data_IF_565736962338
#
_entry.id   IF_565736962338
#
_cell.length_a   1.000
_cell.length_b   1.000
_cell.length_c   1.000
_cell.angle_alpha   90.00
_cell.angle_beta   90.00
_cell.angle_gamma   90.00
#
_symmetry.space_group_name_H-M   'P 1'
#
loop_
_entity.id
_entity.type
_entity.pdbx_description
1 polymer ?
#
# COMPACT_ATOMS: atom_id res chain seq x y z
N UNK A 1 -8.93 -2.68 15.05
CA UNK A 1 -8.35 -3.70 14.21
C UNK A 1 -6.85 -2.81 14.03
N UNK A 2 -6.57 -1.56 13.41
CA UNK A 2 -5.56 -0.81 12.31
C UNK A 2 -4.36 -0.90 13.84
N UNK A 3 -4.63 -0.08 15.00
CA UNK A 3 -3.76 0.01 16.13
C UNK A 3 -2.91 -1.19 16.64
N UNK A 4 -3.70 -2.49 16.53
CA UNK A 4 -3.17 -3.75 15.92
C UNK A 4 -2.19 -4.14 15.53
N UNK A 5 -2.27 -4.32 13.96
CA UNK A 5 -1.69 -4.32 12.76
C UNK A 5 -0.34 -3.07 13.14
N UNK A 6 -0.47 -2.19 13.15
CA UNK A 6 0.65 -1.22 13.59
C UNK A 6 1.66 -1.96 14.73
N UNK A 7 0.97 -2.48 15.82
CA UNK A 7 1.86 -2.76 17.04
C UNK A 7 2.79 -4.06 16.16
N UNK A 8 1.61 -4.69 15.19
CA UNK A 8 2.22 -6.19 14.47
C UNK A 8 3.56 -5.76 13.95
N UNK A 9 3.71 -4.30 13.03
CA UNK A 9 4.02 -4.13 12.08
C UNK A 9 5.67 -3.91 12.66
N UNK A 10 5.19 -2.56 13.54
CA UNK A 10 6.61 -2.37 14.62
C UNK A 10 7.21 -3.52 15.03
N UNK A 11 6.38 -4.30 15.68
CA UNK A 11 7.36 -5.90 15.72
C UNK A 11 8.01 -6.68 14.60
N UNK A 12 7.56 -6.53 13.21
CA UNK A 12 8.05 -7.27 12.07
C UNK A 12 9.18 -6.15 12.08
N UNK A 13 9.65 -5.72 11.63
CA UNK A 13 10.55 -4.67 11.50
C UNK A 13 11.70 -4.98 12.78
N UNK A 14 11.64 -5.57 14.07
CA UNK A 14 12.42 -5.14 15.02
C UNK A 14 13.06 -7.42 14.71
N UNK A 15 12.00 -7.63 14.35
CA UNK A 15 11.99 -9.25 14.13
C UNK A 15 12.53 -9.42 13.07
N UNK A 16 12.45 -9.06 11.66
CA UNK A 16 12.80 -9.03 10.27
C UNK A 16 13.20 -7.69 9.68
N UNK A 17 14.48 -7.52 10.06
CA UNK A 17 15.13 -6.47 9.75
C UNK A 17 15.48 -6.58 8.02
N UNK A 18 15.49 -7.44 7.42
CA UNK A 18 15.14 -7.31 5.73
C UNK A 18 13.70 -7.12 5.18
N UNK A 19 12.41 -6.78 6.20
CA UNK A 19 11.46 -6.88 5.95
C UNK A 19 11.20 -5.86 4.81
N UNK A 20 11.84 -4.93 4.53
CA UNK A 20 11.35 -3.34 3.96
C UNK A 20 10.35 -2.77 4.76
N UNK A 21 10.25 -2.86 6.05
CA UNK A 21 9.81 -1.80 6.93
C UNK A 21 10.31 -0.41 7.69
N UNK A 22 9.53 0.68 7.31
CA UNK A 22 10.55 1.50 7.36
C UNK A 22 9.65 2.61 8.08
N UNK A 23 10.49 3.56 8.77
CA UNK A 23 9.45 4.92 9.98
C UNK A 23 10.19 5.93 8.78
N UNK A 24 9.05 6.32 8.04
CA UNK A 24 8.94 7.76 7.41
C UNK A 24 8.13 9.37 8.19
N UNK A 25 8.15 10.17 7.28
CA UNK A 25 7.23 11.14 7.62
C UNK A 25 6.26 11.24 6.52
N UNK A 26 4.74 11.20 6.46
CA UNK A 26 3.69 10.90 5.73
C UNK A 26 3.12 12.14 5.57
N UNK A 27 3.15 12.87 4.20
CA UNK A 27 2.46 14.23 3.86
C UNK A 27 1.08 13.58 3.64
N UNK A 28 -0.27 14.18 3.82
CA UNK A 28 -1.26 14.18 3.22
C UNK A 28 -1.90 15.47 2.83
N UNK A 29 -2.16 15.88 1.99
CA UNK A 29 -3.07 16.36 1.15
C UNK A 29 -4.28 16.23 1.12
N UNK A 30 -5.27 17.20 0.99
CA UNK A 30 -6.69 17.46 0.69
C UNK A 30 -7.35 18.59 -0.25
N UNK A 31 -7.69 18.50 -1.25
CA UNK A 31 -8.54 19.50 -1.93
C UNK A 31 -9.74 19.42 -1.73
N UNK A 32 -10.84 18.92 -1.16
CA UNK A 32 -12.19 18.58 -1.15
C UNK A 32 -12.64 18.75 0.21
N UNK A 33 -11.88 19.02 1.60
CA UNK A 33 -11.55 18.71 2.70
C UNK A 33 -11.42 20.04 3.07
N UNK A 34 -12.49 20.70 4.58
CA UNK A 34 -12.25 21.85 5.38
C UNK A 34 -11.16 21.46 6.55
N UNK A 35 -11.37 20.53 6.71
CA UNK A 35 -10.25 20.32 8.49
C UNK A 35 -10.14 19.09 8.48
N UNK A 36 -9.41 19.04 9.82
CA UNK A 36 -9.28 17.59 10.35
C UNK A 36 -10.27 16.81 10.77
N UNK A 37 -11.43 17.16 10.85
CA UNK A 37 -12.70 16.16 11.59
C UNK A 37 -12.93 14.98 11.42
N UNK A 38 -12.62 15.02 10.11
CA UNK A 38 -12.90 13.55 9.39
C UNK A 38 -12.03 12.74 9.22
N UNK A 39 -10.54 12.92 9.76
CA UNK A 39 -9.43 12.09 9.85
C UNK A 39 -9.56 11.78 10.84
N UNK A 40 -9.79 9.94 10.94
CA UNK A 40 -10.38 9.36 12.16
C UNK A 40 -9.00 8.97 12.48
N UNK A 41 -7.84 8.75 12.11
CA UNK A 41 -6.73 7.84 12.14
C UNK A 41 -6.17 9.04 13.31
N UNK A 42 -6.46 10.23 13.24
CA UNK A 42 -5.55 11.14 13.78
C UNK A 42 -5.51 10.57 15.78
N UNK A 43 -6.11 9.70 15.94
CA UNK A 43 -5.89 9.34 17.41
C UNK A 43 -5.47 8.26 17.82
N UNK A 44 -4.84 7.85 16.18
CA UNK A 44 -4.01 6.53 16.31
C UNK A 44 -2.55 7.12 15.69
N UNK A 45 -2.35 8.43 15.75
CA UNK A 45 -0.93 8.70 15.18
C UNK A 45 -1.17 10.22 16.45
N UNK A 46 -0.75 10.17 17.55
CA UNK A 46 -0.65 11.51 18.74
C UNK A 46 -0.07 12.57 17.98
N UNK A 47 1.27 11.93 16.98
CA UNK A 47 2.06 13.14 16.72
C UNK A 47 1.51 13.69 15.37
N UNK A 48 -0.16 13.33 14.37
CA UNK A 48 -0.09 13.95 14.08
C UNK A 48 -0.29 15.52 13.82
N UNK A 49 -0.12 16.49 13.10
CA UNK A 49 0.14 17.53 13.36
C UNK A 49 -0.59 18.29 11.85
N UNK A 50 -1.00 19.42 11.53
CA UNK A 50 -1.71 20.22 10.22
C UNK A 50 -0.73 20.92 9.98
N UNK A 51 -0.60 21.39 8.52
CA UNK A 51 0.80 21.77 7.84
C UNK A 51 0.32 23.39 8.05
N UNK A 52 0.55 24.60 8.28
CA UNK A 52 0.33 26.00 8.43
C UNK A 52 -0.07 25.68 6.95
N UNK A 53 -1.21 26.84 6.55
CA UNK A 53 -1.90 27.21 5.19
C UNK A 53 -0.85 28.00 4.23
N UNK A 54 0.08 28.75 4.63
CA UNK A 54 1.38 29.01 3.95
C UNK A 54 2.35 27.83 3.56
N UNK A 55 2.28 27.05 3.83
CA UNK A 55 3.22 25.90 3.96
C UNK A 55 2.55 24.71 3.31
N UNK A 56 1.09 25.05 2.75
CA UNK A 56 0.28 24.19 1.64
C UNK A 56 0.88 24.36 0.73
N UNK A 57 0.93 23.09 -0.37
CA UNK A 57 1.20 23.00 -1.36
C UNK A 57 -0.17 23.44 -2.74
N UNK A 58 0.19 24.10 -3.46
CA UNK A 58 -0.42 24.93 -4.66
C UNK A 58 -1.90 23.88 -5.14
N UNK A 59 -3.00 24.09 -4.40
CA UNK A 59 -4.02 23.73 -4.97
C UNK A 59 -4.86 22.65 -3.85
N UNK A 60 -4.15 22.44 -2.24
CA UNK A 60 -4.15 21.66 -1.27
C UNK A 60 -5.21 23.11 -0.22
N UNK A 61 -6.34 22.50 0.15
CA UNK A 61 -7.09 22.90 1.12
C UNK A 61 -6.71 23.06 2.43
N UNK A 62 -6.35 21.55 2.89
CA UNK A 62 -5.65 21.12 3.80
C UNK A 62 -4.77 19.94 3.74
N UNK A 63 -3.28 19.99 4.77
CA UNK A 63 -2.70 19.34 5.12
C UNK A 63 -2.35 18.62 6.12
N UNK A 64 -1.51 17.46 6.65
CA UNK A 64 -1.21 17.63 7.40
C UNK A 64 0.13 16.42 7.29
N UNK A 65 1.12 16.04 8.94
CA UNK A 65 2.04 15.22 8.77
C UNK A 65 2.19 14.55 10.32
N UNK A 66 2.42 12.99 10.18
CA UNK A 66 2.60 12.62 11.17
C UNK A 66 3.31 11.46 10.58
N UNK A 67 4.40 10.68 11.75
CA UNK A 67 5.62 9.45 11.46
C UNK A 67 4.53 8.35 11.44
N UNK A 68 4.66 6.96 10.28
CA UNK A 68 4.11 6.50 9.74
C UNK A 68 5.04 5.29 9.29
N UNK A 69 4.54 4.22 8.77
CA UNK A 69 5.28 3.19 8.09
C UNK A 69 5.26 2.98 6.86
N UNK A 70 6.01 2.84 5.97
CA UNK A 70 5.43 2.22 4.79
C UNK A 70 6.66 0.44 4.55
N UNK A 71 6.15 -0.02 3.41
CA UNK A 71 6.56 -1.39 3.50
C UNK A 71 6.84 -1.77 2.07
N UNK A 72 8.14 -2.13 1.78
CA UNK A 72 8.38 -2.62 0.44
C UNK A 72 8.06 -3.80 0.08
N UNK A 73 6.93 -4.12 -0.68
CA UNK A 73 5.91 -5.89 -0.87
C UNK A 73 7.45 -6.28 -0.96
N UNK A 74 8.86 -5.86 -1.88
CA UNK A 74 9.49 -7.41 -2.92
C UNK A 74 10.06 -7.62 -1.59
N UNK A 75 10.93 -6.81 -0.29
CA UNK A 75 11.14 -7.23 0.61
C UNK A 75 10.28 -7.52 1.66
N UNK A 76 9.43 -7.65 1.54
CA UNK A 76 8.57 -7.55 2.55
C UNK A 76 7.94 -9.33 2.81
N UNK A 77 7.18 -9.21 1.32
CA UNK A 77 7.18 -10.79 1.40
C UNK A 77 7.48 -12.29 1.17
N UNK A 78 8.99 -11.82 0.60
CA UNK A 78 10.30 -12.62 0.59
C UNK A 78 10.60 -12.97 2.56
N UNK A 79 10.52 -12.10 2.92
CA UNK A 79 10.88 -11.78 4.46
C UNK A 79 9.29 -13.01 5.25
N UNK A 80 8.37 -12.21 5.00
CA UNK A 80 7.48 -13.60 5.32
C UNK A 80 7.33 -14.50 5.11
N UNK A 81 7.17 -14.94 3.47
CA UNK A 81 7.88 -16.26 2.81
C UNK A 81 8.45 -17.34 3.76
N UNK A 82 10.06 -16.58 4.11
CA UNK A 82 10.80 -17.53 4.68
C UNK A 82 10.42 -17.49 6.40
N UNK A 83 10.13 -16.55 7.01
CA UNK A 83 9.39 -16.82 8.11
C UNK A 83 8.07 -17.85 9.02
N UNK A 84 7.99 -18.11 7.70
CA UNK A 84 6.45 -19.39 7.64
C UNK A 84 7.25 -20.55 7.14
N UNK A 85 7.96 -20.98 6.84
CA UNK A 85 8.81 -21.81 6.06
C UNK A 85 9.66 -22.43 7.25
N UNK A 86 10.06 -21.43 8.11
CA UNK A 86 11.37 -21.27 8.91
C UNK A 86 10.14 -22.62 10.16
N UNK A 87 9.02 -22.10 10.15
CA UNK A 87 7.54 -22.31 10.76
C UNK A 87 7.01 -23.95 10.63
N UNK A 88 7.96 -24.51 9.41
CA UNK A 88 7.05 -25.74 8.99
C UNK A 88 5.94 -25.57 7.52
N UNK A 89 5.46 -24.01 7.59
CA UNK A 89 4.34 -23.66 6.54
C UNK A 89 4.94 -24.44 5.45
N UNK A 90 4.05 -25.27 4.33
CA UNK A 90 4.79 -25.54 3.17
C UNK A 90 3.73 -25.02 2.25
N UNK A 91 4.72 -24.78 1.08
CA UNK A 91 4.09 -23.60 0.14
C UNK A 91 3.82 -24.21 -0.93
N UNK A 92 2.28 -24.44 -1.56
CA UNK A 92 1.90 -25.43 -2.48
C UNK A 92 1.61 -24.36 -3.78
N UNK A 93 2.00 -23.88 -4.83
CA UNK A 93 2.12 -23.35 -6.31
C UNK A 93 0.74 -24.36 -6.98
N UNK A 94 -0.84 -24.53 -6.88
CA UNK A 94 -1.73 -24.78 -7.73
C UNK A 94 -2.66 -23.59 -7.96
N UNK A 95 -3.59 -24.31 -9.37
CA UNK A 95 -4.34 -23.28 -9.37
C UNK A 95 -5.87 -24.34 -8.40
N UNK A 96 -7.25 -23.59 -7.71
CA UNK A 96 -8.10 -24.34 -7.45
C UNK A 96 -9.25 -23.92 -7.68
N UNK A 97 -10.01 -24.35 -8.16
CA UNK A 97 -11.20 -24.58 -8.67
C UNK A 97 -12.46 -24.50 -8.14
N UNK A 98 -12.10 -24.99 -6.62
CA UNK A 98 -13.76 -25.03 -5.68
C UNK A 98 -12.73 -24.88 -4.25
N UNK A 99 -13.73 -24.49 -3.01
CA UNK A 99 -12.46 -24.89 -1.42
C UNK A 99 -13.12 -26.12 -1.36
N UNK A 100 -13.81 -26.73 -1.99
CA UNK A 100 -14.12 -28.56 -1.90
C UNK A 100 -12.79 -29.19 -2.09
N UNK A 101 -12.86 -28.67 -3.77
CA UNK A 101 -11.28 -29.39 -4.13
C UNK A 101 -9.97 -29.34 -3.16
N UNK A 102 -9.75 -27.92 -2.69
CA UNK A 102 -9.05 -27.65 -1.28
C UNK A 102 -9.05 -28.41 -0.18
N UNK A 103 -10.15 -28.80 0.03
CA UNK A 103 -10.18 -29.44 1.76
C UNK A 103 -9.82 -30.85 1.12
N UNK A 104 -10.41 -31.18 -0.08
CA UNK A 104 -9.97 -32.69 -0.47
C UNK A 104 -8.78 -32.89 -0.74
N UNK A 105 -7.85 -32.06 -1.49
CA UNK A 105 -6.58 -32.00 -1.81
C UNK A 105 -5.66 -31.97 -0.63
N UNK A 106 -5.96 -31.41 0.95
CA UNK A 106 -5.35 -31.00 1.73
C UNK A 106 -5.53 -31.88 2.69
N UNK A 107 -6.86 -32.56 3.27
CA UNK A 107 -7.74 -33.16 4.45
C UNK A 107 -7.68 -31.96 5.67
N UNK A 108 -7.86 -30.42 5.32
CA UNK A 108 -7.28 -29.92 6.18
C UNK A 108 -9.03 -29.33 6.62
N UNK A 109 -8.76 -29.41 8.31
CA UNK A 109 -10.19 -29.11 9.04
C UNK A 109 -10.84 -27.75 8.89
N UNK A 110 -9.89 -26.84 8.58
CA UNK A 110 -10.15 -25.51 8.39
C UNK A 110 -9.37 -24.70 7.68
N UNK A 111 -9.87 -24.22 6.68
CA UNK A 111 -9.85 -23.50 5.54
C UNK A 111 -10.16 -22.27 5.88
N UNK A 112 -8.80 -20.89 5.63
CA UNK A 112 -9.11 -19.88 5.52
C UNK A 112 -8.58 -19.60 4.02
N UNK A 113 -9.85 -18.67 3.59
CA UNK A 113 -9.46 -18.15 2.21
C UNK A 113 -9.56 -16.67 2.30
N UNK A 114 -8.02 -16.96 2.00
CA UNK A 114 -7.16 -15.14 1.09
C UNK A 114 -7.39 -15.07 0.19
N UNK A 115 -7.79 -15.53 -1.17
CA UNK A 115 -8.17 -15.33 -2.43
C UNK A 115 -7.86 -13.80 -3.12
N UNK A 116 -8.17 -12.97 -1.95
CA UNK A 116 -8.73 -11.58 -2.58
C UNK A 116 -9.98 -11.59 -3.74
N UNK A 117 -9.40 -10.89 -5.39
CA UNK A 117 -10.24 -11.02 -6.10
C UNK A 117 -10.72 -12.05 -6.52
N UNK A 118 -9.88 -13.24 -6.38
CA UNK A 118 -10.59 -14.52 -6.92
C UNK A 118 -11.99 -15.25 -5.76
N UNK A 119 -11.91 -14.68 -4.67
CA UNK A 119 -13.66 -15.13 -3.68
C UNK A 119 -14.69 -14.51 -4.52
N UNK A 120 -14.65 -13.65 -5.33
CA UNK A 120 -15.53 -13.70 -6.36
C UNK A 120 -16.29 -14.98 -7.21
N UNK A 121 -15.05 -15.75 -7.69
CA UNK A 121 -15.23 -16.85 -8.05
C UNK A 121 -15.67 -18.62 -7.27
N UNK A 122 -14.52 -18.07 -6.33
CA UNK A 122 -13.89 -19.14 -5.39
C UNK A 122 -15.36 -19.36 -4.38
N UNK A 123 -16.20 -18.26 -3.74
CA UNK A 123 -16.79 -17.89 -2.62
C UNK A 123 -17.93 -17.88 -3.26
N UNK A 124 -18.49 -17.47 -4.86
CA UNK A 124 -19.62 -16.86 -4.69
C UNK A 124 -19.86 -15.45 -4.31
N UNK A 125 -18.72 -14.67 -3.73
CA UNK A 125 -19.27 -13.12 -3.60
C UNK A 125 -19.28 -12.32 -4.25
N UNK A 126 -20.25 -11.84 -5.05
CA UNK A 126 -20.70 -10.79 -5.77
C UNK A 126 -20.85 -9.30 -5.37
N UNK A 127 -19.96 -9.28 -4.50
CA UNK A 127 -19.32 -7.95 -3.39
C UNK A 127 -18.24 -7.71 -3.87
N UNK A 128 -17.38 -9.00 -4.37
CA UNK A 128 -16.29 -8.80 -4.74
C UNK A 128 -16.05 -7.79 -6.26
N UNK A 129 -15.52 -6.50 -5.50
CA UNK A 129 -15.20 -5.53 -7.12
C UNK A 129 -13.70 -5.50 -7.50
N UNK A 130 -12.95 -5.27 -8.50
CA UNK A 130 -12.17 -4.69 -8.64
C UNK A 130 -11.53 -3.51 -9.01
N UNK A 131 -11.17 -3.22 -8.15
CA UNK A 131 -10.67 -1.48 -8.65
C UNK A 131 -8.93 -1.49 -8.84
N UNK A 132 -8.73 -1.04 -10.59
CA UNK A 132 -7.88 -0.79 -10.87
C UNK A 132 -6.67 0.08 -10.27
N UNK A 133 -5.23 -0.34 -10.12
CA UNK A 133 -4.64 0.73 -9.53
C UNK A 133 -3.77 0.88 -10.63
N UNK A 134 -2.94 1.71 -11.18
CA UNK A 134 -1.66 2.01 -11.73
C UNK A 134 -0.85 2.79 -11.19
N UNK A 135 0.16 2.33 -11.20
CA UNK A 135 2.02 2.81 -10.68
C UNK A 135 2.90 2.70 -11.51
N UNK A 136 4.07 3.98 -11.30
CA UNK A 136 5.49 3.80 -12.11
C UNK A 136 6.09 3.42 -11.11
N UNK A 137 7.15 2.56 -11.27
CA UNK A 137 8.50 2.64 -10.44
C UNK A 137 9.58 3.73 -11.28
N UNK A 138 9.97 4.17 -10.22
CA UNK A 138 11.31 5.37 -10.81
C UNK A 138 12.42 4.87 -10.00
N UNK A 139 13.61 4.66 -10.46
CA UNK A 139 15.09 4.21 -10.11
C UNK A 139 15.32 5.57 -9.08
N UNK A 140 15.99 5.76 -8.06
CA UNK A 140 16.86 6.65 -7.81
C UNK A 140 17.35 6.21 -6.47
N UNK A 141 17.67 7.19 -5.68
CA UNK A 141 18.28 7.27 -4.51
C UNK A 141 17.14 7.52 -3.95
N UNK A 142 16.59 6.83 -3.26
CA UNK A 142 15.08 6.95 -2.22
C UNK A 142 15.62 6.67 -0.85
N UNK A 143 16.55 6.60 -0.58
CA UNK A 143 17.16 6.86 1.10
C UNK A 143 17.27 8.45 1.41
N UNK A 144 17.17 9.17 0.13
CA UNK A 144 17.74 10.35 0.25
C UNK A 144 16.34 11.73 0.47
N UNK A 145 15.21 10.65 0.04
CA UNK A 145 13.48 11.18 0.15
C UNK A 145 13.40 10.71 2.06
N UNK A 146 13.06 12.14 2.07
CA UNK A 146 12.30 12.25 3.94
C UNK A 146 11.50 12.54 4.14
N UNK A 147 10.25 12.27 3.08
CA UNK A 147 8.78 11.69 3.14
C UNK A 147 8.15 10.91 1.83
N UNK A 148 7.00 10.45 2.66
CA UNK A 148 5.96 9.73 1.55
C UNK A 148 4.90 11.58 1.80
N UNK A 149 4.55 11.52 -0.04
CA UNK A 149 3.49 12.30 -0.41
C UNK A 149 2.52 11.92 -0.63
N UNK A 150 0.95 12.17 -0.41
CA UNK A 150 -0.42 11.85 -0.40
C UNK A 150 -0.80 12.76 -0.52
N UNK A 151 -1.94 12.79 -2.21
CA UNK A 151 -2.72 14.09 -2.02
C UNK A 151 -4.00 12.94 -2.68
N UNK A 152 -4.80 13.76 -1.77
CA UNK A 152 -6.52 13.17 -2.01
C UNK A 152 -7.36 13.85 -2.13
N UNK A 153 -8.42 13.69 -2.95
CA UNK A 153 -9.92 14.69 -3.33
C UNK A 153 -10.20 14.16 -4.91
N UNK A 154 -9.62 15.43 -5.45
CA UNK A 154 -9.95 15.57 -6.79
C UNK A 154 -9.50 14.71 -7.92
N UNK A 155 -7.91 14.46 -6.93
CA UNK A 155 -7.32 13.46 -7.99
C UNK A 155 -5.96 12.94 -6.87
N UNK A 156 -5.94 10.98 -6.95
CA UNK A 156 -5.32 10.50 -6.10
C UNK A 156 -3.75 10.19 -6.57
N UNK A 157 -2.98 11.05 -5.89
CA UNK A 157 -2.02 10.27 -6.08
C UNK A 157 -0.39 10.66 -5.05
N UNK A 158 0.54 9.61 -5.08
CA UNK A 158 1.14 9.64 -4.39
C UNK A 158 2.71 9.18 -4.63
N UNK A 159 3.65 9.69 -3.79
CA UNK A 159 5.07 9.25 -4.33
C UNK A 159 5.69 8.32 -2.74
N UNK A 160 5.55 7.48 -2.82
CA UNK A 160 5.91 6.31 -1.66
C UNK A 160 7.78 5.70 -1.67
N UNK A 161 8.60 6.31 -1.34
CA UNK A 161 9.98 5.51 -1.26
C UNK A 161 9.74 4.05 -1.35
N UNK A 162 10.69 3.28 -1.91
CA UNK A 162 10.74 2.04 -1.71
C UNK A 162 12.45 1.42 -1.73
N UNK A 163 12.79 1.98 -0.20
CA UNK A 163 14.04 1.86 0.07
C UNK A 163 14.75 0.49 -0.12
N UNK A 164 14.16 -0.39 -0.30
CA UNK A 164 14.54 -1.68 -0.30
C UNK A 164 14.91 -2.09 -1.99
N UNK A 165 13.58 -2.05 -2.14
CA UNK A 165 13.88 -1.45 -4.01
C UNK A 165 14.92 -0.52 -4.39
N UNK A 166 15.15 0.07 -3.95
CA UNK A 166 16.38 1.18 -4.44
C UNK A 166 14.84 2.33 -5.61
N UNK A 167 14.18 2.96 -4.81
CA UNK A 167 13.31 3.81 -5.96
C UNK A 167 12.34 4.09 -4.99
N UNK A 168 11.02 4.85 -6.32
CA UNK A 168 10.09 5.38 -5.73
C UNK A 168 8.55 5.09 -6.53
N UNK A 169 7.74 4.85 -6.12
CA UNK A 169 6.23 4.19 -6.54
C UNK A 169 5.75 5.64 -6.79
N UNK A 170 5.28 6.04 -7.72
CA UNK A 170 4.33 7.24 -8.27
C UNK A 170 2.94 6.34 -8.44
N UNK A 171 2.43 6.89 -7.56
CA UNK A 171 1.00 6.70 -8.15
C UNK A 171 -0.03 8.09 -8.85
N UNK A 172 -1.59 8.06 -8.92
CA UNK A 172 -2.27 6.82 -8.93
C UNK A 172 -3.17 6.94 -9.80
N UNK A 173 -3.97 5.41 -9.78
CA UNK A 173 -5.19 5.73 -10.34
C UNK A 173 -6.10 4.89 -9.90
N UNK A 174 -7.18 5.04 -9.71
CA UNK A 174 -8.14 4.06 -9.07
C UNK A 174 -9.54 4.00 -10.03
N UNK A 175 -9.55 3.23 -10.58
CA UNK A 175 -10.55 2.72 -11.93
C UNK A 175 -11.58 2.08 -11.31
N UNK A 176 -12.87 2.03 -10.42
CA UNK A 176 -13.28 1.28 -10.07
C UNK A 176 -14.00 0.26 -11.60
N UNK A 177 -14.21 -1.11 -11.07
CA UNK A 177 -14.99 -1.97 -12.11
C UNK A 177 -13.86 -2.12 -13.38
N UNK A 178 -13.20 -2.03 -13.33
CA UNK A 178 -12.11 -1.98 -15.19
C UNK A 178 -10.95 -2.79 -14.57
N UNK A 179 -10.79 -3.63 -15.09
CA UNK A 179 -9.63 -4.76 -15.41
C UNK A 179 -8.86 -5.39 -16.38
N UNK A 180 -9.03 -4.06 -17.68
CA UNK A 180 -8.08 -4.14 -18.42
C UNK A 180 -6.63 -3.37 -18.26
N UNK A 181 -5.93 -3.69 -18.51
CA UNK A 181 -4.20 -3.06 -18.68
C UNK A 181 -4.50 -2.50 -19.52
N UNK A 182 -4.98 -1.39 -19.64
CA UNK A 182 -4.58 -0.30 -21.03
C UNK A 182 -3.51 0.78 -20.43
N UNK A 183 -1.91 -0.10 -21.15
CA UNK A 183 -0.66 0.73 -21.23
C UNK A 183 -0.98 2.20 -22.01
N UNK A 184 -1.51 3.19 -21.49
CA UNK A 184 -1.73 4.29 -22.39
C UNK A 184 -0.13 5.27 -21.82
N UNK A 185 0.56 4.62 -23.42
CA UNK A 185 2.05 5.57 -23.09
C UNK A 185 1.63 7.51 -22.58
N UNK A 186 2.78 7.37 -21.29
CA UNK A 186 2.67 8.59 -20.97
C UNK A 186 4.02 9.66 -21.48
N UNK A 187 3.70 10.44 -22.54
CA UNK A 187 4.20 11.32 -23.37
C UNK A 187 5.02 12.22 -21.90
N UNK A 188 6.27 12.32 -21.44
CA UNK A 188 6.73 12.89 -20.74
C UNK A 188 7.40 14.28 -21.70
N UNK A 189 6.78 15.20 -21.96
CA UNK A 189 7.27 16.96 -22.10
C UNK A 189 8.65 16.84 -20.59
N UNK A 190 9.73 16.44 -21.06
CA UNK A 190 10.95 17.13 -20.44
C UNK A 190 11.08 18.28 -21.02
N UNK A 191 11.05 19.26 -19.99
CA UNK A 191 11.28 20.77 -20.02
C UNK A 191 12.68 20.97 -20.13
N UNK A 192 13.43 21.01 -21.09
CA UNK A 192 15.36 20.83 -20.66
C UNK A 192 15.13 22.58 -20.69
N UNK A 193 15.38 23.33 -19.37
CA UNK A 193 16.08 24.74 -19.03
C UNK A 193 17.32 24.63 -19.48
N UNK A 194 17.76 25.74 -20.81
CA UNK A 194 19.77 25.79 -20.80
C UNK A 194 19.83 26.48 -20.05
#
# INVERSE_FOLDING_TARGET
MQEYSLKRWHKLRRECRDAGVEERDIYEYYDNRKDLSSIWYKRIYPDLTAIPTEDLVSGAEIGFKYRGLIVDPNAFLPCLTRLLKEKGVKFIQRRISSLYELKSLTGATILVNASGLGARELANDEKVQAVRGQTMFVPCDSRNMDRVTIHQGSHYTYAIPRIASGGVILGGVAQPLETLTQQRAMILHAASMS
#
